data_IF_443612070429
#
_entry.id   IF_443612070429
#
_cell.length_a   1.000
_cell.length_b   1.000
_cell.length_c   1.000
_cell.angle_alpha   90.00
_cell.angle_beta   90.00
_cell.angle_gamma   90.00
#
_symmetry.space_group_name_H-M   'P 1'
#
loop_
_entity.id
_entity.type
_entity.pdbx_description
1 polymer ?
#
# COMPACT_ATOMS: atom_id res chain seq x y z
N UNK A 1 1.28 7.91 18.40
CA UNK A 1 1.28 7.71 17.12
C UNK A 1 2.22 6.08 16.68
N UNK A 2 3.82 6.80 17.12
CA UNK A 2 4.65 5.87 16.68
C UNK A 2 5.00 4.33 17.05
N UNK A 3 4.03 3.88 18.45
CA UNK A 3 4.14 2.66 19.16
C UNK A 3 3.05 2.14 18.06
N UNK A 4 1.97 2.85 17.95
CA UNK A 4 0.61 1.97 16.77
C UNK A 4 0.85 1.70 15.58
N UNK A 5 2.04 2.67 15.18
CA UNK A 5 2.15 2.38 13.83
C UNK A 5 3.47 1.11 13.20
N UNK A 6 4.15 0.32 14.70
CA UNK A 6 4.70 -0.88 14.84
C UNK A 6 3.39 -1.88 14.67
N UNK A 7 2.57 -1.91 14.66
CA UNK A 7 1.54 -3.02 15.07
C UNK A 7 0.35 -3.06 14.10
N UNK A 8 0.27 -1.96 13.33
CA UNK A 8 -1.14 -1.44 12.45
C UNK A 8 -0.89 -3.02 11.79
N UNK A 9 -0.04 -3.70 10.88
CA UNK A 9 0.53 -4.94 10.44
C UNK A 9 0.47 -5.86 11.11
N UNK A 10 0.33 -6.25 12.36
CA UNK A 10 0.65 -7.68 13.63
C UNK A 10 0.22 -8.47 12.66
N UNK A 11 -1.37 -8.12 11.74
CA UNK A 11 -2.44 -9.82 12.05
C UNK A 11 -1.52 -10.20 10.61
N UNK A 12 -0.58 -9.80 9.56
CA UNK A 12 0.21 -10.80 8.41
C UNK A 12 0.55 -11.60 9.15
N UNK A 13 1.50 -11.50 10.45
CA UNK A 13 2.18 -12.86 11.32
C UNK A 13 1.25 -13.96 10.85
N UNK A 14 0.26 -13.96 10.86
CA UNK A 14 -0.76 -15.16 11.19
C UNK A 14 -0.42 -15.81 9.82
N UNK A 15 -0.46 -14.96 8.84
CA UNK A 15 0.02 -15.75 7.57
C UNK A 15 0.45 -15.29 6.10
N UNK A 16 2.28 -14.75 6.60
CA UNK A 16 3.13 -14.26 6.39
C UNK A 16 3.14 -14.37 4.88
N UNK A 17 3.09 -15.38 4.32
CA UNK A 17 3.06 -15.80 2.71
C UNK A 17 2.50 -15.15 1.90
N UNK A 18 1.24 -14.83 2.41
CA UNK A 18 0.18 -13.85 1.34
C UNK A 18 0.58 -12.45 1.09
N UNK A 19 1.49 -11.97 1.81
CA UNK A 19 1.76 -10.48 1.69
C UNK A 19 2.94 -9.91 1.06
N UNK A 20 3.43 -9.57 -0.10
CA UNK A 20 4.41 -9.10 -0.69
C UNK A 20 5.53 -8.81 -0.32
N UNK A 21 5.32 -7.98 0.46
CA UNK A 21 7.06 -7.76 1.68
C UNK A 21 7.30 -8.44 2.07
N UNK A 22 6.90 -10.13 2.24
CA UNK A 22 7.30 -11.17 2.75
C UNK A 22 7.49 -12.46 1.66
N UNK A 23 7.11 -12.23 0.25
CA UNK A 23 7.35 -12.63 -0.77
C UNK A 23 8.67 -12.83 -0.98
N UNK A 24 9.37 -14.25 -0.99
CA UNK A 24 10.72 -13.70 -1.88
C UNK A 24 10.17 -14.35 -3.31
N UNK A 25 11.41 -13.79 -4.19
CA UNK A 25 11.68 -13.72 -5.83
C UNK A 25 10.84 -15.08 -6.15
N UNK A 26 9.93 -15.18 -6.52
CA UNK A 26 9.00 -16.56 -6.31
C UNK A 26 7.75 -16.15 -6.63
N UNK A 27 6.84 -17.13 -6.86
CA UNK A 27 5.34 -16.96 -7.39
C UNK A 27 4.63 -16.45 -6.32
N UNK A 28 3.50 -15.48 -6.96
CA UNK A 28 2.71 -15.36 -5.37
C UNK A 28 1.48 -15.88 -5.15
N UNK A 29 1.18 -16.56 -3.89
CA UNK A 29 0.44 -17.59 -3.31
C UNK A 29 -1.00 -17.04 -4.04
N UNK A 30 -1.14 -15.91 -3.82
CA UNK A 30 -2.48 -14.94 -4.63
C UNK A 30 -2.67 -15.01 -6.00
N UNK A 31 -1.98 -14.89 -6.74
CA UNK A 31 -2.08 -15.46 -8.23
C UNK A 31 -2.62 -16.84 -8.50
N UNK A 32 -3.06 -17.78 -7.61
CA UNK A 32 -3.45 -18.89 -8.28
C UNK A 32 -5.29 -18.89 -7.44
N UNK A 33 -5.42 -17.66 -6.68
CA UNK A 33 -6.92 -17.74 -6.27
C UNK A 33 -7.88 -16.32 -7.31
N UNK A 34 -8.85 -16.53 -6.90
CA UNK A 34 -9.71 -15.85 -7.37
C UNK A 34 -9.59 -14.53 -6.45
N UNK A 35 -9.53 -13.72 -7.55
CA UNK A 35 -9.37 -12.10 -6.81
C UNK A 35 -10.43 -11.91 -5.75
N UNK A 36 -11.04 -11.90 -5.68
CA UNK A 36 -12.18 -11.84 -4.36
C UNK A 36 -11.29 -12.98 -2.54
N UNK A 37 -11.22 -13.99 -3.72
CA UNK A 37 -10.66 -14.53 -2.37
C UNK A 37 -9.60 -13.81 -1.89
N UNK A 38 -8.66 -13.93 -2.73
CA UNK A 38 -7.52 -12.85 -2.22
C UNK A 38 -7.99 -11.67 -1.62
N UNK A 39 -8.78 -10.98 -2.06
CA UNK A 39 -9.22 -9.91 -1.16
C UNK A 39 -9.58 -10.21 -0.01
N UNK A 40 -10.13 -10.87 0.31
CA UNK A 40 -10.42 -11.40 1.39
C UNK A 40 -9.29 -12.22 2.27
N UNK A 41 -8.46 -12.66 2.04
CA UNK A 41 -7.39 -13.46 2.86
C UNK A 41 -6.45 -11.84 3.01
N UNK A 42 -6.09 -11.04 1.78
CA UNK A 42 -5.32 -9.78 2.61
C UNK A 42 -6.59 -8.70 3.40
N UNK A 43 -7.64 -8.77 3.31
CA UNK A 43 -8.48 -7.97 4.27
C UNK A 43 -8.32 -8.87 6.12
N UNK A 44 -8.11 -9.93 5.75
CA UNK A 44 -8.18 -10.91 7.33
C UNK A 44 -7.06 -10.49 8.20
N UNK A 45 -6.06 -9.80 7.21
CA UNK A 45 -5.04 -9.35 8.66
C UNK A 45 -5.36 -8.08 9.45
N UNK A 46 -6.67 -7.49 9.39
CA UNK A 46 -6.80 -6.45 10.25
C UNK A 46 -7.73 -7.38 11.45
N UNK A 47 -8.73 -7.94 11.22
CA UNK A 47 -9.19 -8.87 12.05
C UNK A 47 -8.13 -9.68 12.95
N UNK A 48 -7.03 -10.32 12.49
CA UNK A 48 -5.92 -11.61 13.12
C UNK A 48 -5.56 -10.24 14.11
N UNK A 49 -5.37 -9.16 13.16
CA UNK A 49 -3.99 -8.14 14.09
C UNK A 49 -4.88 -7.71 15.27
N UNK A 50 -6.26 -7.30 15.34
CA UNK A 50 -6.91 -7.17 16.47
C UNK A 50 -7.15 -7.92 17.54
N UNK A 51 -7.59 -9.28 17.04
CA UNK A 51 -7.59 -10.79 17.97
C UNK A 51 -6.03 -10.67 18.42
N UNK A 52 -5.12 -10.44 17.98
CA UNK A 52 -3.82 -11.05 18.39
C UNK A 52 -3.63 -9.74 19.46
N UNK A 53 -4.03 -8.40 19.07
CA UNK A 53 -3.99 -7.22 20.05
C UNK A 53 -4.51 -7.38 21.36
N UNK A 54 -5.58 -7.83 21.38
CA UNK A 54 -6.73 -8.25 22.33
C UNK A 54 -6.30 -9.27 23.42
N UNK A 55 -5.61 -9.74 22.45
CA UNK A 55 -5.23 -11.75 23.50
C UNK A 55 -3.78 -11.34 24.41
N UNK A 56 -3.14 -10.41 23.69
CA UNK A 56 -1.55 -9.45 24.33
C UNK A 56 -2.01 -8.83 25.04
N UNK A 57 -3.26 -7.76 25.15
CA UNK A 57 -3.86 -6.60 25.89
C UNK A 57 -3.13 -5.61 25.79
N UNK A 58 -2.97 -5.29 24.01
CA UNK A 58 -2.53 -4.44 23.95
C UNK A 58 -3.19 -2.91 23.83
N UNK A 59 -2.37 -1.39 24.42
CA UNK A 59 -3.57 -0.65 24.46
C UNK A 59 -4.23 -0.18 23.64
N UNK A 60 -5.76 0.29 24.37
CA UNK A 60 -6.69 0.66 22.93
C UNK A 60 -6.27 1.19 21.70
N UNK A 61 -5.34 2.26 21.62
CA UNK A 61 -4.60 3.56 20.43
C UNK A 61 -4.20 2.60 19.86
N UNK A 62 -3.69 1.22 20.36
CA UNK A 62 -2.80 -0.12 19.18
C UNK A 62 -3.86 -0.28 18.26
N UNK A 63 -4.98 -0.87 19.20
CA UNK A 63 -6.03 -2.33 18.58
C UNK A 63 -6.84 -0.73 17.57
N UNK A 64 -7.28 0.67 17.71
CA UNK A 64 -7.49 1.30 17.45
C UNK A 64 -6.81 1.62 15.73
N UNK A 65 -5.51 1.73 15.95
CA UNK A 65 -4.78 1.64 15.14
C UNK A 65 -4.75 0.61 13.94
N UNK A 66 -4.87 -0.37 14.42
CA UNK A 66 -4.97 -2.05 13.69
C UNK A 66 -6.18 -1.76 13.27
N UNK A 67 -7.16 -1.63 13.58
CA UNK A 67 -8.50 -1.40 13.23
C UNK A 67 -9.25 -0.46 12.16
N UNK A 68 -8.37 0.62 12.26
CA UNK A 68 -8.88 1.61 11.06
C UNK A 68 -7.57 2.01 10.07
N UNK A 69 -6.51 1.65 10.12
CA UNK A 69 -5.51 1.64 9.15
C UNK A 69 -5.88 2.07 7.99
N UNK A 70 -6.78 1.09 7.37
CA UNK A 70 -7.36 1.06 6.05
C UNK A 70 -8.68 1.54 5.99
N UNK A 71 -9.60 1.69 6.68
CA UNK A 71 -10.59 2.18 6.99
C UNK A 71 -11.68 1.62 5.97
N UNK A 72 -12.59 2.02 5.48
CA UNK A 72 -13.29 1.10 4.05
C UNK A 72 -12.25 1.41 2.91
N UNK A 73 -11.43 1.30 2.31
CA UNK A 73 -10.92 1.22 1.56
C UNK A 73 -10.74 0.54 0.56
N UNK A 74 -10.63 0.56 -0.64
CA UNK A 74 -10.93 -0.38 -2.04
C UNK A 74 -9.55 -1.14 -1.95
N UNK A 75 -9.43 -2.51 -2.18
CA UNK A 75 -8.38 -3.44 -2.26
C UNK A 75 -8.38 -3.03 -4.12
N UNK A 76 -7.85 -1.76 -4.44
CA UNK A 76 -7.51 -1.96 -5.84
C UNK A 76 -7.07 -2.83 -7.09
N UNK A 77 -5.92 -3.49 -6.63
CA UNK A 77 -5.70 -4.51 -7.60
C UNK A 77 -6.35 -5.54 -7.32
N UNK A 78 -7.27 -5.90 -6.50
CA UNK A 78 -7.49 -7.35 -6.81
C UNK A 78 -9.00 -7.05 -7.50
N UNK A 79 -9.57 -5.79 -6.88
CA UNK A 79 -10.68 -5.24 -7.86
C UNK A 79 -10.78 -5.03 -9.25
N UNK A 80 -9.65 -4.63 -9.45
CA UNK A 80 -8.99 -4.52 -11.21
C UNK A 80 -8.70 -5.52 -11.54
N UNK A 81 -7.59 -6.53 -11.16
CA UNK A 81 -7.73 -7.88 -11.63
C UNK A 81 -9.63 -8.25 -11.97
N UNK A 82 -9.91 -8.77 -11.02
CA UNK A 82 -11.15 -8.94 -10.88
C UNK A 82 -12.21 -8.21 -12.38
N UNK A 83 -12.43 -7.03 -12.30
CA UNK A 83 -12.67 -6.33 -13.72
C UNK A 83 -12.41 -6.83 -14.88
N UNK A 84 -11.13 -6.50 -15.08
CA UNK A 84 -10.04 -6.96 -16.21
C UNK A 84 -10.82 -8.35 -16.70
N UNK A 85 -10.69 -9.31 -15.62
CA UNK A 85 -10.83 -10.82 -16.20
C UNK A 85 -12.87 -11.40 -16.63
N UNK A 86 -13.52 -10.27 -15.58
CA UNK A 86 -15.14 -10.21 -16.06
C UNK A 86 -15.25 -9.57 -17.53
N UNK A 87 -14.21 -8.41 -17.64
CA UNK A 87 -14.42 -7.81 -19.37
C UNK A 87 -13.78 -8.75 -20.29
N UNK A 88 -12.73 -9.49 -20.03
CA UNK A 88 -12.19 -10.29 -20.71
C UNK A 88 -12.97 -11.64 -20.98
N UNK A 89 -13.84 -12.04 -19.92
CA UNK A 89 -14.36 -13.42 -20.19
C UNK A 89 -16.28 -12.47 -21.13
N UNK A 90 -16.19 -11.60 -21.16
CA UNK A 90 -17.65 -10.87 -21.79
C UNK A 90 -17.39 -10.59 -23.20
N UNK A 91 -15.60 -11.06 -23.44
CA UNK A 91 -15.58 -10.12 -24.81
C UNK A 91 -15.54 -11.45 -25.85
N UNK A 92 -15.98 -12.55 -25.17
CA UNK A 92 -16.21 -14.11 -25.97
C UNK A 92 -17.82 -14.56 -25.96
N UNK A 93 -19.05 -13.71 -25.66
CA UNK A 93 -19.98 -13.43 -25.19
C UNK A 93 -20.80 -13.02 -26.22
N UNK A 94 -21.92 -13.32 -26.54
CA UNK A 94 -22.58 -12.34 -27.22
C UNK A 94 -23.99 -11.12 -26.21
N UNK A 95 -23.95 -10.18 -27.35
CA UNK A 95 -24.50 -8.44 -26.74
C UNK A 95 -25.73 -9.29 -25.46
N UNK A 96 -26.13 -10.15 -25.56
CA UNK A 96 -27.60 -10.72 -24.61
C UNK A 96 -26.93 -11.83 -23.30
N UNK A 97 -25.79 -12.32 -23.58
CA UNK A 97 -25.28 -12.88 -22.65
C UNK A 97 -24.44 -11.91 -21.77
N UNK A 98 -23.88 -10.98 -22.33
CA UNK A 98 -23.14 -10.09 -21.75
C UNK A 98 -24.65 -9.10 -20.51
N UNK A 99 -25.15 -8.98 -20.92
CA UNK A 99 -26.65 -7.98 -20.80
C UNK A 99 -26.91 -8.72 -19.17
N UNK A 100 -26.55 -9.78 -19.31
CA UNK A 100 -26.98 -10.81 -17.96
C UNK A 100 -25.62 -10.77 -16.64
N UNK A 101 -24.28 -10.73 -17.36
CA UNK A 101 -23.46 -10.18 -16.24
C UNK A 101 -23.28 -9.29 -15.35
N UNK A 102 -23.94 -9.55 -14.04
CA UNK A 102 -23.48 -8.72 -12.61
C UNK A 102 -22.05 -7.87 -13.08
N UNK A 103 -21.90 -6.73 -12.47
CA UNK A 103 -20.69 -6.22 -12.53
C UNK A 103 -20.05 -6.69 -11.47
N UNK A 104 -18.51 -6.78 -11.49
CA UNK A 104 -17.71 -6.30 -10.00
C UNK A 104 -18.31 -5.60 -9.43
N UNK A 105 -18.36 -5.71 -8.35
CA UNK A 105 -19.53 -5.04 -6.68
C UNK A 105 -17.53 -4.67 -6.40
N UNK A 106 -17.79 -3.46 -5.86
CA UNK A 106 -16.77 -2.84 -5.36
C UNK A 106 -16.60 -3.19 -3.69
N UNK A 107 -18.05 -3.27 -2.84
CA UNK A 107 -17.94 -3.77 -1.59
C UNK A 107 -17.45 -4.95 -1.80
N UNK A 108 -17.27 -6.05 -2.54
CA UNK A 108 -16.43 -7.53 -2.16
C UNK A 108 -14.95 -7.30 -1.68
N UNK A 109 -14.47 -5.97 -2.29
CA UNK A 109 -12.84 -5.72 -2.15
C UNK A 109 -13.07 -4.66 -1.49
N UNK A 110 -14.06 -4.33 -0.38
CA UNK A 110 -13.69 -3.08 0.39
C UNK A 110 -13.24 -3.74 1.74
N UNK A 111 -12.55 -3.09 2.48
CA UNK A 111 -12.10 -3.25 4.39
C UNK A 111 -13.41 -3.05 4.82
N UNK A 112 -13.58 -3.71 5.99
CA UNK A 112 -14.99 -3.72 6.41
C UNK A 112 -15.08 -2.47 7.54
N UNK A 113 -13.42 -1.92 7.80
CA UNK A 113 -13.60 -0.42 8.72
C UNK A 113 -13.70 -0.92 10.24
N UNK A 114 -13.49 0.02 11.28
CA UNK A 114 -14.49 1.01 10.67
C UNK A 114 -13.16 2.44 10.15
N UNK A 115 -13.94 3.28 9.08
CA UNK A 115 -13.08 4.42 8.62
C UNK A 115 -11.98 5.06 10.12
N UNK A 116 -10.91 5.68 9.80
CA UNK A 116 -10.34 6.46 10.78
C UNK A 116 -11.11 7.44 11.71
N UNK A 117 -10.92 7.30 12.91
CA UNK A 117 -12.13 8.02 13.79
C UNK A 117 -10.99 9.51 14.85
N UNK A 118 -10.46 9.17 14.49
CA UNK A 118 -8.72 10.22 15.34
C UNK A 118 -7.97 10.97 14.04
N UNK A 119 -7.73 12.12 14.49
CA UNK A 119 -6.48 12.61 13.88
C UNK A 119 -4.93 11.59 13.64
N UNK A 120 -4.84 11.23 14.82
CA UNK A 120 -3.78 9.74 14.17
C UNK A 120 -4.32 8.84 13.63
N UNK A 121 -4.93 8.33 13.66
CA UNK A 121 -5.64 7.04 12.76
C UNK A 121 -5.63 7.66 11.48
N UNK A 122 -6.30 8.79 11.38
CA UNK A 122 -6.21 9.32 10.27
C UNK A 122 -4.80 9.75 9.13
N UNK A 123 -3.88 10.28 10.11
CA UNK A 123 -2.63 10.45 9.64
C UNK A 123 -2.00 9.27 9.28
N UNK A 124 -2.11 8.11 10.09
CA UNK A 124 -1.78 6.61 9.73
C UNK A 124 -2.52 6.09 9.16
N UNK A 125 -3.80 6.00 8.45
CA UNK A 125 -4.01 5.91 7.01
C UNK A 125 -3.77 6.35 5.95
N UNK A 126 -3.41 7.78 5.98
CA UNK A 126 -2.29 8.35 4.70
C UNK A 126 -1.07 8.21 4.67
N UNK A 127 -0.31 8.15 5.86
CA UNK A 127 0.96 7.42 5.90
C UNK A 127 1.28 6.00 5.66
N UNK A 128 0.64 4.84 5.76
CA UNK A 128 0.41 3.67 5.40
C UNK A 128 0.29 3.56 3.62
N UNK A 129 -0.84 4.57 3.24
CA UNK A 129 -1.44 3.88 1.71
C UNK A 129 -0.14 5.26 1.25
N UNK A 130 0.23 6.23 1.56
CA UNK A 130 1.64 7.05 0.58
C UNK A 130 2.78 6.04 0.59
N UNK A 131 3.10 5.57 2.04
CA UNK A 131 4.32 4.66 2.06
C UNK A 131 4.08 3.23 0.82
N UNK A 132 3.27 2.24 1.45
CA UNK A 132 3.21 1.10 -0.14
C UNK A 132 3.37 1.63 -1.38
N UNK A 133 2.35 2.89 -1.64
CA UNK A 133 2.25 3.48 -2.58
C UNK A 133 4.00 3.91 -3.52
N UNK A 134 4.72 4.47 -2.61
CA UNK A 134 5.91 5.08 -3.01
C UNK A 134 6.74 4.06 -3.38
N UNK A 135 6.34 2.63 -2.79
CA UNK A 135 7.55 1.52 -3.08
C UNK A 135 7.17 1.60 -4.77
N UNK A 136 6.55 1.69 -5.34
CA UNK A 136 6.35 1.20 -6.51
C UNK A 136 6.86 2.06 -7.40
N UNK A 137 7.27 3.20 -7.29
CA UNK A 137 7.88 4.38 -7.70
C UNK A 137 8.80 3.98 -8.69
N UNK A 138 9.06 3.40 -10.12
CA UNK A 138 10.23 3.00 -11.13
C UNK A 138 11.46 4.62 -11.11
N UNK A 139 11.00 5.54 -11.09
CA UNK A 139 11.50 6.94 -11.47
C UNK A 139 11.15 8.08 -9.72
N UNK A 140 12.06 8.01 -9.09
CA UNK A 140 12.10 8.72 -7.89
C UNK A 140 12.76 10.57 -8.58
N UNK A 141 11.74 10.98 -8.29
CA UNK A 141 11.67 12.43 -8.59
C UNK A 141 11.08 13.16 -7.86
N UNK A 142 11.50 14.45 -6.73
CA UNK A 142 10.73 15.16 -6.70
C UNK A 142 8.89 15.28 -7.06
N UNK A 143 9.22 15.84 -8.40
CA UNK A 143 7.76 16.10 -9.01
C UNK A 143 6.68 14.66 -8.82
N UNK A 144 7.47 13.97 -9.13
CA UNK A 144 6.48 12.43 -9.04
C UNK A 144 5.80 11.89 -7.67
N UNK A 145 6.81 12.01 -7.16
CA UNK A 145 6.41 12.03 -5.23
C UNK A 145 5.64 13.30 -4.83
N UNK A 146 5.39 14.16 -5.60
CA UNK A 146 4.36 14.96 -4.98
C UNK A 146 3.06 14.93 -5.49
N UNK A 147 3.48 14.08 -6.99
CA UNK A 147 2.03 13.98 -7.48
C UNK A 147 1.49 12.74 -7.01
N UNK A 148 1.97 11.92 -6.65
CA UNK A 148 1.69 10.17 -5.71
C UNK A 148 1.21 10.54 -4.56
N UNK A 149 1.60 11.87 -3.70
CA UNK A 149 1.03 11.87 -2.37
C UNK A 149 -0.20 12.92 -2.46
N UNK A 150 -0.20 13.80 -3.59
CA UNK A 150 -1.60 14.50 -3.97
C UNK A 150 -2.86 13.46 -4.50
N UNK A 151 -2.55 12.78 -5.05
CA UNK A 151 -3.41 11.81 -5.79
C UNK A 151 -3.40 10.72 -4.49
N UNK A 152 -3.24 10.09 -4.00
CA UNK A 152 -3.55 9.76 -2.57
C UNK A 152 -4.06 10.45 -1.59
N UNK A 153 -4.02 11.52 -1.70
CA UNK A 153 -4.59 12.28 -0.40
C UNK A 153 -6.32 12.38 -0.85
N UNK A 154 -6.05 13.30 -2.15
CA UNK A 154 -7.43 13.34 -2.85
C UNK A 154 -8.31 12.13 -2.93
N UNK A 155 -8.13 10.92 -3.41
CA UNK A 155 -8.48 9.47 -3.38
C UNK A 155 -9.02 8.87 -2.05
N UNK A 156 -8.31 9.49 -1.43
CA UNK A 156 -8.94 8.88 0.03
C UNK A 156 -9.80 10.05 0.80
N UNK A 157 -10.18 11.42 0.17
CA UNK A 157 -10.62 12.77 0.52
C UNK A 157 -12.44 11.82 -0.23
N UNK A 158 -12.12 11.59 -1.73
CA UNK A 158 -13.09 11.49 -2.67
C UNK A 158 -13.70 10.31 -1.77
N UNK A 159 -13.35 9.34 -1.45
CA UNK A 159 -14.23 8.04 -1.06
C UNK A 159 -14.17 8.36 0.83
N UNK A 160 -14.44 9.44 0.84
CA UNK A 160 -14.74 9.79 2.21
C UNK A 160 -14.30 9.12 3.53
N UNK A 161 -12.64 8.83 3.18
CA UNK A 161 -12.01 7.89 4.29
C UNK A 161 -11.53 8.84 5.73
N UNK A 162 -12.01 10.03 5.20
CA UNK A 162 -11.05 11.02 6.29
C UNK A 162 -12.36 11.65 7.15
N UNK A 163 -13.72 11.60 6.87
CA UNK A 163 -14.99 12.28 7.01
C UNK A 163 -15.17 11.64 8.56
N UNK A 164 -14.99 10.69 9.42
CA UNK A 164 -14.64 10.28 10.87
C UNK A 164 -14.00 10.74 11.63
N UNK A 165 -12.98 11.49 11.58
CA UNK A 165 -11.78 12.11 11.95
C UNK A 165 -11.72 13.31 12.26
N UNK A 166 -11.25 13.82 12.62
CA UNK A 166 -11.05 15.90 13.19
C UNK A 166 -10.10 16.16 12.65
N UNK A 167 -9.28 15.74 11.22
CA UNK A 167 -8.38 16.18 10.07
C UNK A 167 -8.89 17.41 9.93
N UNK A 168 -8.33 18.78 9.42
CA UNK A 168 -8.84 20.17 8.63
C UNK A 168 -8.42 19.83 7.59
N UNK A 169 -8.63 20.61 6.91
CA UNK A 169 -7.96 20.60 5.22
C UNK A 169 -6.77 21.70 5.16
N UNK A 170 -6.63 22.40 6.84
CA UNK A 170 -5.37 23.02 6.73
C UNK A 170 -4.39 22.00 7.08
N UNK A 171 -4.37 21.29 8.06
CA UNK A 171 -3.52 19.92 8.46
C UNK A 171 -3.68 19.14 7.13
N UNK A 172 -4.34 18.50 6.51
CA UNK A 172 -3.76 17.44 5.80
C UNK A 172 -3.17 18.04 4.74
N UNK A 173 -3.11 19.55 4.42
CA UNK A 173 -2.11 20.41 3.40
C UNK A 173 -0.71 20.66 4.14
N UNK A 174 -0.84 20.19 5.46
CA UNK A 174 0.53 20.25 5.94
C UNK A 174 1.43 18.73 5.96
N UNK A 175 0.00 17.78 6.67
CA UNK A 175 0.71 16.54 6.03
C UNK A 175 1.41 16.16 4.83
N UNK A 176 0.13 16.67 3.75
CA UNK A 176 0.84 16.36 2.57
C UNK A 176 2.49 16.78 2.25
N UNK A 177 2.87 18.00 2.49
CA UNK A 177 4.06 18.93 2.43
C UNK A 177 5.12 17.95 2.97
N UNK A 178 4.68 17.78 4.29
CA UNK A 178 5.69 16.50 5.38
C UNK A 178 5.88 15.27 4.67
N UNK A 179 4.78 14.87 3.96
CA UNK A 179 4.83 13.48 3.40
C UNK A 179 5.79 13.38 2.16
N UNK A 180 5.50 14.67 1.64
CA UNK A 180 6.72 15.29 0.72
C UNK A 180 8.21 15.54 0.40
N UNK A 181 8.11 16.42 1.31
CA UNK A 181 9.66 16.71 2.45
C UNK A 181 10.19 15.37 2.85
N UNK A 182 9.79 14.55 3.68
CA UNK A 182 10.17 13.00 4.04
C UNK A 182 10.41 12.13 3.22
N UNK A 183 9.09 11.85 2.08
CA UNK A 183 9.43 10.54 1.03
C UNK A 183 10.77 11.29 0.18
N UNK A 184 11.10 13.13 -0.55
CA UNK A 184 12.40 13.29 -1.28
C UNK A 184 13.40 12.95 -0.42
N UNK A 185 13.93 13.41 1.23
CA UNK A 185 14.85 12.63 1.14
C UNK A 185 15.00 11.47 1.16
N UNK A 186 14.70 10.43 1.94
CA UNK A 186 14.88 9.62 1.93
C UNK A 186 14.73 8.74 0.78
N UNK A 187 14.20 8.68 -0.26
CA UNK A 187 14.59 8.31 -1.28
C UNK A 187 15.77 8.49 -2.38
N UNK A 188 15.92 10.20 -2.20
CA UNK A 188 16.74 10.67 -2.62
C UNK A 188 18.64 10.69 -1.94
N UNK A 189 18.36 10.37 -0.53
CA UNK A 189 18.93 9.74 -0.59
C UNK A 189 20.02 8.72 -0.22
N UNK A 190 19.15 7.30 -1.49
CA UNK A 190 19.91 6.54 -2.06
C UNK A 190 21.02 6.92 -3.34
N UNK A 191 21.67 7.98 -2.86
CA UNK A 191 22.79 8.05 -3.95
C UNK A 191 23.84 6.90 -4.55
N UNK A 192 23.61 6.77 -6.04
CA UNK A 192 24.25 5.19 -5.94
C UNK A 192 25.60 5.96 -5.98
N UNK A 193 26.79 5.44 -5.18
CA UNK A 193 28.09 5.22 -5.47
C UNK A 193 28.63 5.41 -5.92
N UNK A 194 29.18 6.24 -7.50
CA UNK A 194 29.71 5.80 -8.57
C UNK A 194 31.00 4.70 -8.42
N UNK A 195 30.27 3.58 -8.84
CA UNK A 195 31.80 2.54 -9.04
C UNK A 195 32.49 3.36 -9.90
N UNK A 196 33.32 3.40 -9.05
CA UNK A 196 34.90 4.02 -10.09
C UNK A 196 35.41 2.76 -10.67
N UNK A 197 35.28 3.47 -12.07
CA UNK A 197 35.82 3.33 -12.87
C UNK A 197 37.56 3.15 -12.72
N UNK A 198 37.65 1.53 -12.82
CA UNK A 198 39.26 0.63 -12.01
C UNK A 198 40.21 1.92 -13.36
N UNK A 199 41.33 2.24 -12.64
CA UNK A 199 42.23 2.61 -12.78
C UNK A 199 43.47 2.09 -12.56
N UNK A 200 43.47 1.42 -13.34
CA UNK A 200 44.86 -0.17 -13.44
C UNK A 200 44.91 -0.22 -14.74
N UNK A 201 46.04 0.58 -15.72
CA UNK A 201 46.46 0.39 -16.75
C UNK A 201 47.43 1.28 -17.11
N UNK A 202 48.66 1.58 -15.89
CA UNK A 202 49.88 1.77 -16.63
C UNK A 202 50.96 1.09 -15.81
N UNK A 203 51.17 -0.08 -16.00
CA UNK A 203 52.72 -0.48 -15.95
C UNK A 203 53.21 -1.39 -17.01
N UNK A 204 53.56 -1.48 -17.61
CA UNK A 204 54.43 -2.53 -18.76
C UNK A 204 55.05 -1.67 -19.63
N UNK A 205 56.10 -0.67 -19.29
CA UNK A 205 57.29 -0.56 -19.75
C UNK A 205 58.61 -0.93 -19.65
N UNK A 206 59.50 -1.70 -19.85
CA UNK A 206 60.78 -1.80 -19.20
C UNK A 206 61.13 -3.45 -18.53
N UNK A 207 62.06 -4.31 -18.65
CA UNK A 207 62.94 -4.63 -19.54
C UNK A 207 63.77 -5.91 -19.54
N UNK A 208 64.40 -6.22 -20.05
CA UNK A 208 65.39 -6.74 -20.72
C UNK A 208 65.76 -7.46 -21.70
N UNK A 209 65.99 -8.09 -22.88
CA UNK A 209 67.02 -7.68 -23.55
C UNK A 209 67.38 -6.67 -25.34
#
# INVERSE_FOLDING_TARGET
MTIAAYFRDIGKVVKPEFFAENIPLGANPLDELLPSMSALVIASHVKEGVNLAQEYRLPRPVLEAIQEHHGTSLISFFYLKADRLQKEAASSLTQAERGSLAPVQEEDFRYPGPKPRSRETGVLSLADAIEAASRSLEKVSSGHIETLVREIIDTKLKDGQLEDCDLTLQEIGCLARSFIFTLTNMLHGRIKYPQGEDSHQQSAAMRPD
#
